data_IF_344928022113
#
_entry.id   IF_344928022113
#
_cell.length_a   1.000
_cell.length_b   1.000
_cell.length_c   1.000
_cell.angle_alpha   90.00
_cell.angle_beta   90.00
_cell.angle_gamma   90.00
#
_symmetry.space_group_name_H-M   'P 1'
#
loop_
_entity.id
_entity.type
_entity.pdbx_description
1 polymer ?
#
# COMPACT_ATOMS: atom_id res chain seq x y z
N UNK A 1 -61.11 -6.18 77.62
CA UNK A 1 -62.86 -5.94 78.22
C UNK A 1 -63.26 -6.60 79.17
N UNK A 2 -63.47 -5.62 80.78
CA UNK A 2 -64.14 -5.67 81.38
C UNK A 2 -65.64 -6.49 81.45
N UNK A 3 -65.93 -7.04 82.55
CA UNK A 3 -67.36 -7.58 83.06
C UNK A 3 -68.47 -6.63 82.62
N UNK A 4 -67.81 -5.09 82.57
CA UNK A 4 -69.31 -4.23 82.28
C UNK A 4 -68.94 -3.84 80.65
N UNK A 5 -68.39 -4.70 80.07
CA UNK A 5 -68.09 -3.80 78.39
C UNK A 5 -67.52 -3.06 78.43
N UNK A 6 -66.49 -2.43 79.10
CA UNK A 6 -66.09 -1.71 78.64
C UNK A 6 -64.42 -1.41 78.07
N UNK A 7 -64.30 -1.65 76.82
CA UNK A 7 -62.99 -1.55 76.03
C UNK A 7 -62.36 -0.20 76.43
N UNK A 8 -60.78 -0.36 76.22
CA UNK A 8 -59.98 0.82 76.17
C UNK A 8 -59.67 0.23 74.95
N UNK A 9 -59.21 0.76 73.89
CA UNK A 9 -58.49 1.02 72.55
C UNK A 9 -57.01 1.26 72.56
N UNK A 10 -56.09 0.46 72.84
CA UNK A 10 -54.81 1.23 72.37
C UNK A 10 -53.97 1.07 71.50
N UNK A 11 -54.36 2.06 70.23
CA UNK A 11 -53.50 2.39 69.04
C UNK A 11 -52.16 2.46 69.06
N UNK A 12 -50.84 1.57 68.52
CA UNK A 12 -49.96 1.60 68.43
C UNK A 12 -49.44 2.18 66.58
N UNK A 13 -49.39 3.04 66.49
CA UNK A 13 -49.29 4.34 65.41
C UNK A 13 -47.67 3.25 64.86
N UNK A 14 -47.79 1.85 64.30
CA UNK A 14 -46.74 1.68 63.74
C UNK A 14 -45.99 1.99 61.99
N UNK A 15 -45.12 3.04 61.93
CA UNK A 15 -44.38 3.14 60.92
C UNK A 15 -43.77 2.04 60.30
N UNK A 16 -44.25 1.85 59.54
CA UNK A 16 -42.79 1.13 58.46
C UNK A 16 -42.25 1.42 57.41
N UNK A 17 -40.93 2.02 58.15
CA UNK A 17 -40.47 2.38 57.08
C UNK A 17 -39.69 1.51 56.39
N UNK A 18 -39.90 1.63 54.96
CA UNK A 18 -39.08 0.27 54.10
C UNK A 18 -37.61 0.30 54.71
N UNK A 19 -37.18 -0.76 54.84
CA UNK A 19 -35.73 -0.79 55.43
C UNK A 19 -34.95 0.12 53.96
N UNK A 20 -33.80 0.82 54.37
CA UNK A 20 -32.66 1.30 52.79
C UNK A 20 -32.57 -0.01 52.29
N UNK A 21 -33.17 -0.40 51.63
CA UNK A 21 -32.75 -1.49 50.79
C UNK A 21 -31.75 -0.92 50.15
N UNK A 22 -30.23 -1.33 49.63
CA UNK A 22 -29.41 -1.34 48.59
C UNK A 22 -29.66 -1.64 46.95
N UNK A 23 -29.27 -0.88 46.29
CA UNK A 23 -29.04 -1.53 45.20
C UNK A 23 -28.16 -2.94 44.38
N UNK A 24 -28.54 -3.25 43.71
CA UNK A 24 -27.81 -4.44 43.38
C UNK A 24 -26.41 -4.35 42.97
N UNK A 25 -25.46 -5.07 43.39
CA UNK A 25 -23.62 -4.84 43.10
C UNK A 25 -23.98 -5.78 42.52
N UNK A 26 -23.02 -5.27 41.07
CA UNK A 26 -22.50 -6.34 40.07
C UNK A 26 -21.22 -6.02 39.69
N UNK A 27 -20.49 -7.55 39.89
CA UNK A 27 -18.90 -7.87 40.64
C UNK A 27 -18.58 -8.18 38.72
N UNK A 28 -17.22 -8.34 38.89
CA UNK A 28 -16.31 -8.98 38.03
C UNK A 28 -16.10 -8.43 36.49
N UNK A 29 -16.71 -6.64 36.15
CA UNK A 29 -16.01 -5.84 35.19
C UNK A 29 -14.75 -5.50 35.25
N UNK A 30 -14.31 -5.82 34.29
CA UNK A 30 -12.98 -5.07 34.33
C UNK A 30 -12.60 -4.60 33.04
N UNK A 31 -11.91 -4.02 32.70
CA UNK A 31 -11.51 -3.12 31.31
C UNK A 31 -10.86 -3.65 30.79
N UNK A 32 -10.37 -4.05 29.31
CA UNK A 32 -10.03 -5.04 28.60
C UNK A 32 -9.03 -4.20 27.01
N UNK A 33 -7.68 -4.29 27.16
CA UNK A 33 -7.10 -3.93 25.87
C UNK A 33 -6.80 -4.91 24.83
N UNK A 34 -7.02 -4.65 23.58
CA UNK A 34 -6.91 -6.01 22.87
C UNK A 34 -5.75 -4.91 21.48
N UNK A 35 -5.07 -5.92 20.90
CA UNK A 35 -4.73 -5.29 19.53
C UNK A 35 -5.30 -5.47 18.19
N UNK A 36 -5.44 -4.74 17.19
CA UNK A 36 -6.55 -5.13 15.77
C UNK A 36 -6.01 -6.30 15.79
N UNK A 37 -4.96 -6.67 15.54
CA UNK A 37 -4.36 -8.18 15.25
C UNK A 37 -4.82 -9.21 15.79
N UNK A 38 -4.76 -8.93 17.38
CA UNK A 38 -5.54 -10.46 17.79
C UNK A 38 -6.50 -10.56 17.40
N UNK A 39 -7.32 -10.13 16.42
CA UNK A 39 -9.09 -10.63 16.04
C UNK A 39 -8.93 -10.31 14.71
N UNK A 40 -8.91 -11.85 13.95
CA UNK A 40 -9.33 -12.19 12.86
C UNK A 40 -10.83 -12.53 12.05
N UNK A 41 -11.25 -11.83 12.91
CA UNK A 41 -12.79 -12.48 12.40
C UNK A 41 -13.53 -11.00 12.51
N UNK A 42 -14.64 -11.02 11.49
CA UNK A 42 -15.49 -9.41 11.65
C UNK A 42 -16.50 -9.45 12.66
N UNK A 43 -16.50 -10.13 13.94
CA UNK A 43 -17.21 -10.14 14.72
C UNK A 43 -17.37 -8.85 15.96
N UNK A 44 -17.90 -8.76 16.97
CA UNK A 44 -17.95 -7.87 18.02
C UNK A 44 -17.31 -8.30 18.90
N UNK A 45 -16.68 -7.72 19.91
CA UNK A 45 -16.41 -8.57 21.20
C UNK A 45 -17.20 -9.36 21.71
N UNK A 46 -16.12 -10.41 22.50
CA UNK A 46 -17.24 -11.52 23.69
C UNK A 46 -17.59 -10.91 24.51
N UNK A 47 -18.77 -10.98 24.72
CA UNK A 47 -19.75 -10.27 25.99
C UNK A 47 -18.99 -11.22 27.48
N UNK A 48 -18.23 -10.37 28.02
CA UNK A 48 -17.65 -11.40 29.62
C UNK A 48 -19.20 -12.00 30.35
N UNK A 49 -19.39 -13.75 30.30
CA UNK A 49 -20.28 -14.29 30.67
C UNK A 49 -19.97 -14.71 32.42
N UNK A 50 -18.96 -13.90 32.87
CA UNK A 50 -18.71 -14.03 34.55
C UNK A 50 -18.75 -13.27 35.17
N UNK A 51 -19.39 -11.98 34.87
CA UNK A 51 -19.96 -10.85 35.32
C UNK A 51 -21.46 -11.50 36.50
N UNK A 52 -21.06 -11.17 37.59
CA UNK A 52 -22.62 -11.45 38.15
C UNK A 52 -22.60 -10.65 39.02
N UNK A 53 -24.47 -10.44 39.45
CA UNK A 53 -24.94 -9.60 40.27
C UNK A 53 -25.23 -9.70 41.25
N UNK A 54 -25.28 -9.43 42.34
CA UNK A 54 -26.24 -10.01 43.79
C UNK A 54 -27.56 -8.73 44.22
N UNK A 55 -28.66 -9.36 44.87
CA UNK A 55 -29.34 -8.05 45.50
C UNK A 55 -28.93 -7.88 46.96
N UNK A 56 -29.46 -7.00 47.64
CA UNK A 56 -28.78 -6.89 49.24
C UNK A 56 -29.21 -7.86 50.36
N UNK A 57 -30.44 -8.98 49.78
CA UNK A 57 -30.05 -10.39 50.21
C UNK A 57 -28.84 -11.44 50.12
N UNK A 58 -28.22 -11.04 49.08
CA UNK A 58 -26.81 -12.09 48.71
C UNK A 58 -27.04 -12.55 47.50
N UNK A 59 -28.42 -12.59 47.21
CA UNK A 59 -29.14 -13.88 46.24
C UNK A 59 -28.57 -13.36 44.88
N UNK A 60 -28.31 -14.21 44.28
CA UNK A 60 -27.69 -14.13 42.33
C UNK A 60 -28.84 -13.47 41.46
N UNK A 61 -28.70 -12.25 40.84
CA UNK A 61 -29.71 -11.83 39.42
C UNK A 61 -29.04 -11.92 38.34
N UNK A 62 -30.17 -12.01 37.53
CA UNK A 62 -29.68 -12.01 36.29
C UNK A 62 -28.88 -10.40 35.39
N UNK A 63 -27.69 -10.51 34.92
CA UNK A 63 -27.22 -9.31 33.97
C UNK A 63 -27.62 -9.47 32.93
N UNK A 64 -27.98 -8.42 32.17
CA UNK A 64 -27.81 -8.48 30.71
C UNK A 64 -27.19 -7.08 30.49
N UNK A 65 -26.25 -7.63 29.41
CA UNK A 65 -25.42 -6.88 28.62
C UNK A 65 -25.66 -6.23 27.37
N UNK A 66 -25.16 -4.71 27.15
CA UNK A 66 -25.58 -4.37 26.24
C UNK A 66 -24.22 -3.92 25.40
N UNK A 67 -24.09 -3.43 24.56
CA UNK A 67 -22.54 -3.14 23.27
C UNK A 67 -22.94 -2.54 22.48
N UNK A 68 -22.42 -1.54 22.06
CA UNK A 68 -22.20 -0.69 20.74
C UNK A 68 -22.02 -1.93 19.60
N UNK A 69 -22.83 -1.51 18.43
CA UNK A 69 -22.28 -2.39 16.62
C UNK A 69 -20.51 -2.27 17.16
N UNK A 70 -19.96 -3.26 17.10
CA UNK A 70 -18.20 -3.36 16.91
C UNK A 70 -18.45 -4.10 15.85
N UNK A 71 -17.12 -3.15 15.09
CA UNK A 71 -16.52 -3.69 13.73
C UNK A 71 -14.89 -3.58 14.20
N UNK A 72 -14.32 -4.55 13.97
CA UNK A 72 -12.73 -4.48 13.89
C UNK A 72 -12.16 -3.60 13.89
N UNK A 73 -12.24 -2.12 14.54
CA UNK A 73 -11.58 -1.52 13.84
C UNK A 73 -11.27 -0.33 15.60
N UNK A 74 -9.69 -0.01 15.04
CA UNK A 74 -9.20 1.08 16.08
C UNK A 74 -9.73 1.44 17.07
N UNK A 75 -10.27 1.80 18.33
CA UNK A 75 -11.12 2.59 19.17
C UNK A 75 -11.31 2.64 20.79
N UNK A 76 -11.70 3.17 20.93
CA UNK A 76 -12.43 2.57 22.75
C UNK A 76 -14.41 2.49 22.71
N UNK A 77 -14.64 1.36 23.44
CA UNK A 77 -16.11 0.89 23.09
C UNK A 77 -16.22 0.40 24.73
N UNK A 78 -17.34 0.44 24.64
CA UNK A 78 -18.34 0.38 26.06
C UNK A 78 -19.30 -0.91 26.02
N UNK A 79 -19.12 -1.60 27.10
CA UNK A 79 -20.03 -2.73 27.28
C UNK A 79 -21.04 -2.33 28.62
N UNK A 80 -22.14 -2.25 28.26
CA UNK A 80 -23.09 -1.77 29.60
C UNK A 80 -23.53 -3.17 30.16
N UNK A 81 -22.96 -3.18 31.30
CA UNK A 81 -23.72 -4.14 32.59
C UNK A 81 -24.84 -3.56 32.99
N UNK A 82 -26.14 -4.03 33.47
CA UNK A 82 -27.29 -3.78 34.30
C UNK A 82 -28.38 -4.97 34.93
N UNK A 83 -28.36 -4.56 36.39
CA UNK A 83 -29.26 -5.74 36.98
C UNK A 83 -30.09 -4.95 37.63
N UNK A 84 -31.18 -5.83 37.63
CA UNK A 84 -32.61 -4.77 38.49
C UNK A 84 -33.02 -6.12 38.95
N UNK A 85 -33.51 -5.70 40.71
CA UNK A 85 -34.01 -6.57 41.69
C UNK A 85 -35.52 -6.94 41.27
N UNK A 86 -36.40 -7.43 42.55
CA UNK A 86 -37.35 -7.73 42.49
C UNK A 86 -38.02 -6.26 43.02
N UNK A 87 -37.19 -5.12 43.49
CA UNK A 87 -37.84 -4.04 44.02
C UNK A 87 -37.18 -2.86 42.94
N UNK A 88 -37.44 -3.43 41.40
CA UNK A 88 -37.08 -2.48 40.44
C UNK A 88 -35.76 -1.51 40.57
N UNK A 89 -35.37 -1.77 41.10
CA UNK A 89 -33.58 -0.82 41.59
C UNK A 89 -32.91 -1.26 40.48
N UNK A 90 -31.97 -0.74 39.90
CA UNK A 90 -31.10 -1.08 38.53
C UNK A 90 -29.72 -0.41 39.37
N UNK A 91 -28.72 -1.32 38.98
CA UNK A 91 -27.36 -1.38 38.94
C UNK A 91 -26.65 -0.94 37.40
N UNK A 92 -25.62 -0.02 37.52
CA UNK A 92 -25.23 -0.35 36.00
C UNK A 92 -23.54 0.29 36.17
N UNK A 93 -22.71 -0.92 35.33
CA UNK A 93 -21.29 -0.88 35.27
C UNK A 93 -21.04 -0.58 33.97
N UNK A 94 -20.30 -0.13 33.58
CA UNK A 94 -19.64 0.08 32.13
C UNK A 94 -18.61 -0.45 32.06
N UNK A 95 -18.25 -1.15 31.18
CA UNK A 95 -16.54 -1.70 30.98
C UNK A 95 -16.03 -1.49 29.50
N UNK A 96 -15.01 -0.60 29.73
CA UNK A 96 -14.08 0.10 28.94
C UNK A 96 -13.44 -1.32 28.18
N UNK A 97 -13.53 -0.91 26.54
CA UNK A 97 -12.85 -2.15 25.08
C UNK A 97 -11.83 -1.05 24.29
N UNK A 98 -10.86 -1.39 24.77
CA UNK A 98 -9.91 -0.49 23.69
C UNK A 98 -9.38 -1.58 22.97
N UNK A 99 -9.42 -0.92 21.54
CA UNK A 99 -8.91 -1.80 20.31
C UNK A 99 -7.12 -0.95 19.98
N UNK A 100 -5.90 -1.10 19.32
CA UNK A 100 -4.85 -0.77 19.71
C UNK A 100 -4.76 -1.12 18.37
N UNK A 101 -4.76 -0.07 17.55
CA UNK A 101 -4.03 0.26 16.02
C UNK A 101 -2.69 -0.25 15.69
N UNK A 102 -2.17 -1.39 16.25
CA UNK A 102 -0.55 -2.31 15.95
C UNK A 102 -0.23 -2.62 14.60
N UNK A 103 -1.10 -2.19 13.27
CA UNK A 103 -1.06 -2.71 11.91
C UNK A 103 0.38 -1.99 11.64
N UNK A 104 0.46 -0.44 11.81
CA UNK A 104 1.71 -0.20 11.39
C UNK A 104 2.91 -0.19 11.81
N UNK A 105 2.76 -0.48 12.71
CA UNK A 105 3.94 -1.54 13.73
C UNK A 105 4.50 -2.89 13.09
N UNK A 106 3.50 -3.51 12.68
CA UNK A 106 3.64 -4.83 12.30
C UNK A 106 3.74 -4.75 10.55
N UNK A 107 3.74 -3.68 9.79
CA UNK A 107 3.85 -3.26 8.24
C UNK A 107 5.14 -2.68 8.77
N UNK A 108 5.71 -2.02 9.26
CA UNK A 108 7.06 -1.90 9.22
C UNK A 108 8.46 -3.29 9.77
N UNK A 109 7.55 -3.77 10.47
CA UNK A 109 8.21 -4.93 10.36
C UNK A 109 7.84 -6.39 9.42
N UNK A 110 7.54 -6.02 8.31
CA UNK A 110 6.95 -6.63 7.16
C UNK A 110 5.88 -7.61 7.06
N UNK A 111 5.87 -7.86 8.18
CA UNK A 111 4.08 -8.73 8.67
C UNK A 111 2.65 -7.91 7.82
N UNK A 112 2.37 -7.91 6.64
CA UNK A 112 1.45 -7.02 5.69
C UNK A 112 0.21 -7.95 5.98
N UNK A 113 -0.99 -7.41 6.80
CA UNK A 113 -2.08 -7.57 6.25
C UNK A 113 -2.80 -7.96 5.15
N UNK A 114 -3.35 -9.09 4.83
CA UNK A 114 -4.22 -9.41 4.03
C UNK A 114 -5.52 -8.75 4.17
N UNK A 115 -6.07 -7.93 4.32
CA UNK A 115 -7.32 -7.43 4.92
C UNK A 115 -8.19 -6.38 3.70
N UNK A 116 -6.87 -6.42 2.55
CA UNK A 116 -7.71 -5.43 1.76
C UNK A 116 -7.40 -3.61 1.75
N UNK A 117 -6.58 -3.43 3.10
CA UNK A 117 -5.94 -1.77 3.02
C UNK A 117 -4.74 -1.41 2.68
N UNK A 118 -4.13 -2.88 2.22
CA UNK A 118 -2.50 -2.59 1.74
C UNK A 118 -2.35 -3.04 0.50
N UNK A 119 -3.34 -3.95 0.12
CA UNK A 119 -3.08 -4.59 -1.08
C UNK A 119 -4.49 -4.13 -2.56
N UNK A 120 -4.72 -4.24 -3.37
CA UNK A 120 -5.65 -4.73 -4.08
C UNK A 120 -6.38 -6.40 -4.17
N UNK A 121 -7.82 -6.47 -4.01
CA UNK A 121 -8.07 -8.09 -3.56
C UNK A 121 -7.95 -8.90 -4.17
N UNK A 122 -7.38 -9.00 -5.90
CA UNK A 122 -6.78 -9.90 -6.89
C UNK A 122 -5.43 -9.82 -6.67
N UNK A 123 -4.63 -8.91 -6.14
CA UNK A 123 -3.37 -9.10 -5.68
C UNK A 123 -3.18 -9.93 -4.49
N UNK A 124 -4.11 -9.35 -3.29
CA UNK A 124 -4.02 -10.37 -2.52
C UNK A 124 -4.41 -11.93 -2.65
N UNK A 125 -5.27 -11.98 -3.22
CA UNK A 125 -5.58 -13.59 -4.05
C UNK A 125 -4.26 -14.37 -5.30
N UNK A 126 -3.71 -13.16 -5.77
CA UNK A 126 -2.15 -13.86 -6.34
C UNK A 126 -1.37 -13.93 -5.00
N UNK A 127 -1.04 -13.14 -3.92
CA UNK A 127 -0.44 -12.91 -2.94
C UNK A 127 -0.47 -14.53 -2.20
N UNK A 128 -2.04 -14.73 -2.01
CA UNK A 128 -2.45 -15.95 -1.24
C UNK A 128 -2.13 -17.57 -1.70
N UNK A 129 -2.23 -17.00 -3.13
CA UNK A 129 -2.11 -18.67 -4.22
C UNK A 129 -0.49 -19.19 -4.31
N UNK A 130 0.35 -18.00 -4.35
CA UNK A 130 1.64 -17.91 -4.65
C UNK A 130 2.72 -18.23 -3.75
N UNK A 131 2.14 -17.37 -2.54
CA UNK A 131 3.12 -17.31 -1.20
C UNK A 131 2.41 -17.53 -0.21
N UNK A 132 1.53 -18.46 -0.03
CA UNK A 132 1.05 -19.62 1.11
C UNK A 132 1.96 -19.88 2.10
N UNK A 133 3.18 -20.12 1.76
CA UNK A 133 4.13 -20.19 2.62
C UNK A 133 4.77 -19.16 3.73
N UNK A 134 4.58 -18.48 3.17
CA UNK A 134 4.96 -17.03 3.89
C UNK A 134 3.96 -16.21 4.34
N UNK A 135 2.98 -16.81 4.44
CA UNK A 135 1.67 -16.33 5.23
C UNK A 135 1.23 -17.16 6.30
N UNK A 136 0.83 -16.28 7.54
CA UNK A 136 0.90 -16.78 8.89
C UNK A 136 -0.66 -16.52 9.30
N UNK A 137 -1.69 -17.17 9.72
CA UNK A 137 -2.94 -16.32 9.87
C UNK A 137 -3.34 -15.39 8.64
N UNK A 138 -3.75 -13.80 9.41
CA UNK A 138 -4.27 -12.65 8.15
C UNK A 138 -2.87 -12.42 7.78
N UNK A 139 -2.15 -12.86 7.87
CA UNK A 139 -0.67 -11.89 7.47
C UNK A 139 0.47 -12.18 6.72
N UNK A 140 0.86 -11.57 5.63
CA UNK A 140 2.02 -11.89 4.71
C UNK A 140 3.53 -11.37 5.34
N UNK A 141 3.92 -12.43 5.55
CA UNK A 141 5.63 -11.45 5.73
C UNK A 141 6.62 -11.85 4.49
N UNK A 142 6.35 -10.12 4.17
CA UNK A 142 7.12 -9.63 2.50
C UNK A 142 8.35 -9.51 2.35
N UNK A 143 9.15 -10.03 4.20
CA UNK A 143 10.45 -9.88 3.76
C UNK A 143 11.41 -10.79 3.24
N UNK A 144 9.97 -12.21 3.15
CA UNK A 144 10.74 -13.57 2.37
C UNK A 144 10.22 -13.68 1.11
N UNK A 145 9.94 -12.46 0.37
CA UNK A 145 9.85 -12.26 -1.13
C UNK A 145 10.67 -11.63 -1.46
N UNK A 146 12.00 -12.25 -2.28
CA UNK A 146 13.02 -11.51 -3.49
C UNK A 146 12.76 -11.51 -4.67
N UNK A 147 11.76 -12.08 -4.78
CA UNK A 147 11.07 -11.81 -6.38
C UNK A 147 9.99 -12.13 -6.69
N UNK A 148 8.97 -11.17 -7.59
CA UNK A 148 7.80 -10.82 -7.92
C UNK A 148 7.50 -10.88 -9.25
N UNK A 149 7.09 -12.30 -9.82
CA UNK A 149 6.97 -12.11 -11.39
C UNK A 149 5.18 -12.96 -11.74
N UNK A 150 4.03 -11.62 -11.97
CA UNK A 150 2.99 -11.87 -12.53
C UNK A 150 2.88 -12.62 -13.76
N UNK A 151 3.07 -13.40 -14.30
CA UNK A 151 2.40 -14.15 -15.26
C UNK A 151 1.13 -13.96 -16.20
N UNK A 152 0.62 -14.19 -17.28
CA UNK A 152 -0.55 -14.19 -18.04
C UNK A 152 -1.66 -15.07 -17.65
N UNK A 153 -0.88 -16.10 -17.18
CA UNK A 153 -2.03 -16.98 -16.18
C UNK A 153 -2.82 -16.92 -15.23
N UNK A 154 -2.13 -15.51 -14.86
CA UNK A 154 -3.00 -14.60 -13.71
C UNK A 154 -3.72 -13.13 -14.35
N UNK A 155 -4.89 -14.17 -15.47
CA UNK A 155 -5.59 -12.88 -15.80
C UNK A 155 -6.67 -12.15 -15.15
N UNK A 156 -6.52 -11.95 -13.90
CA UNK A 156 -7.14 -11.14 -12.88
C UNK A 156 -6.90 -9.45 -13.16
N UNK A 157 -7.77 -8.74 -13.50
CA UNK A 157 -7.20 -7.10 -13.42
C UNK A 157 -6.97 -6.71 -12.10
N UNK A 158 -5.86 -5.99 -12.46
CA UNK A 158 -5.02 -5.47 -11.09
C UNK A 158 -5.96 -4.03 -11.17
N UNK A 159 -5.97 -3.30 -10.34
CA UNK A 159 -6.54 -2.28 -9.85
C UNK A 159 -5.43 -1.28 -9.15
N UNK A 160 -4.17 -1.96 -8.10
CA UNK A 160 -3.38 -1.15 -8.16
C UNK A 160 -2.06 -2.68 -7.78
N UNK A 161 -1.52 -2.54 -8.48
CA UNK A 161 -0.31 -3.66 -8.16
C UNK A 161 0.71 -2.22 -6.76
N UNK A 162 0.89 -2.60 -5.77
CA UNK A 162 1.70 -2.05 -4.86
C UNK A 162 2.66 -2.67 -4.57
N UNK A 163 4.18 -2.24 -4.95
CA UNK A 163 5.01 -2.84 -4.36
C UNK A 163 6.04 -2.19 -2.97
N UNK A 164 5.94 -1.49 -2.99
CA UNK A 164 6.16 -0.66 -1.36
C UNK A 164 6.59 -1.43 -0.15
N UNK A 165 5.96 -2.40 0.38
CA UNK A 165 6.10 -3.53 1.10
C UNK A 165 6.80 -5.10 0.96
N UNK A 166 7.52 -4.61 -0.03
CA UNK A 166 8.58 -5.77 -0.27
C UNK A 166 9.82 -5.02 -0.32
N UNK A 167 10.31 -4.90 1.02
CA UNK A 167 11.78 -4.76 1.29
C UNK A 167 12.75 -5.30 0.88
N UNK A 168 12.39 -6.37 0.87
CA UNK A 168 14.02 -7.45 0.09
C UNK A 168 13.64 -7.98 -1.25
N UNK A 169 12.68 -7.38 -1.97
CA UNK A 169 12.27 -7.91 -3.40
C UNK A 169 13.65 -7.35 -4.50
N UNK A 170 14.57 -7.96 -5.36
CA UNK A 170 15.77 -8.21 -6.02
C UNK A 170 15.01 -7.58 -7.01
N UNK A 171 13.96 -8.25 -7.67
CA UNK A 171 13.26 -7.82 -8.92
C UNK A 171 12.03 -8.20 -9.22
N UNK A 172 11.22 -7.15 -9.97
CA UNK A 172 9.78 -7.54 -10.70
C UNK A 172 9.66 -8.15 -11.84
N UNK A 173 8.90 -8.73 -12.04
CA UNK A 173 8.52 -9.04 -13.56
C UNK A 173 7.09 -9.52 -14.00
N UNK A 174 6.33 -8.39 -14.84
CA UNK A 174 4.65 -8.22 -15.01
C UNK A 174 4.98 -8.71 -16.94
N UNK A 175 4.35 -9.49 -17.32
CA UNK A 175 3.86 -9.69 -18.34
C UNK A 175 2.75 -8.95 -19.10
N UNK A 176 3.53 -9.48 -20.59
CA UNK A 176 1.93 -8.59 -21.28
C UNK A 176 0.76 -8.40 -21.58
N UNK A 177 0.48 -9.64 -21.02
CA UNK A 177 -1.15 -10.01 -20.95
C UNK A 177 -1.79 -9.74 -19.56
N UNK A 178 -0.73 -9.55 -18.79
CA UNK A 178 -1.39 -8.90 -17.56
C UNK A 178 -1.99 -7.73 -17.18
N UNK A 179 -3.43 -7.41 -17.02
CA UNK A 179 -3.89 -6.27 -17.10
C UNK A 179 -4.07 -5.45 -15.39
N UNK A 180 -3.17 -4.70 -15.65
CA UNK A 180 -3.26 -3.94 -14.11
C UNK A 180 -3.56 -2.04 -14.58
N UNK A 181 -4.32 -1.43 -13.68
CA UNK A 181 -4.25 -0.08 -14.31
C UNK A 181 -3.22 0.34 -13.53
N UNK A 182 -2.70 0.52 -12.45
CA UNK A 182 -2.05 1.35 -11.31
C UNK A 182 -0.91 0.59 -11.05
N UNK A 183 0.80 0.90 -11.21
CA UNK A 183 1.75 0.00 -10.28
C UNK A 183 2.95 1.43 -9.36
N UNK A 184 2.64 0.91 -8.49
CA UNK A 184 3.77 1.51 -7.42
C UNK A 184 4.75 1.08 -7.24
N UNK A 185 5.81 1.80 -7.21
CA UNK A 185 7.61 0.93 -6.57
C UNK A 185 8.12 2.34 -6.16
N UNK A 186 8.30 2.09 -5.04
CA UNK A 186 8.74 3.37 -4.23
C UNK A 186 9.51 2.70 -2.95
N UNK A 187 11.33 3.02 -2.64
CA UNK A 187 11.96 2.76 -1.35
C UNK A 187 12.06 1.53 -1.62
N UNK A 188 12.57 0.80 -2.40
CA UNK A 188 13.45 -0.41 -2.58
C UNK A 188 14.49 -0.40 -2.45
N UNK A 189 15.23 -0.11 -1.94
CA UNK A 189 16.53 -0.13 -1.70
C UNK A 189 17.52 -1.64 -1.94
N UNK A 190 16.41 -2.97 -1.97
CA UNK A 190 17.44 -4.07 -2.75
C UNK A 190 17.29 -4.23 -4.22
N UNK A 191 16.25 -3.53 -4.95
CA UNK A 191 15.46 -3.49 -6.61
C UNK A 191 16.62 -3.40 -7.19
N UNK A 192 16.62 -4.60 -8.27
CA UNK A 192 17.80 -4.77 -8.96
C UNK A 192 17.31 -4.71 -10.26
N UNK A 193 16.52 -5.36 -10.34
CA UNK A 193 15.65 -5.31 -11.82
C UNK A 193 14.14 -4.97 -11.68
N UNK A 194 13.55 -4.38 -12.90
CA UNK A 194 12.54 -4.14 -13.06
C UNK A 194 11.96 -4.82 -14.82
N UNK A 195 11.10 -5.24 -15.05
CA UNK A 195 10.31 -5.37 -16.02
C UNK A 195 9.16 -5.68 -15.81
N UNK A 196 8.38 -4.18 -16.95
CA UNK A 196 7.41 -4.52 -17.03
C UNK A 196 6.67 -3.86 -18.49
N UNK A 197 5.75 -4.24 -18.81
CA UNK A 197 4.95 -4.79 -19.71
C UNK A 197 3.23 -4.74 -19.38
N UNK A 198 2.76 -3.71 -20.14
CA UNK A 198 1.70 -3.24 -19.94
C UNK A 198 0.90 -1.73 -20.34
N UNK A 199 0.67 -2.34 -21.70
CA UNK A 199 -0.19 -1.29 -22.87
C UNK A 199 -0.89 -0.43 -22.22
N UNK A 200 -2.01 -0.83 -21.58
CA UNK A 200 -3.15 -0.39 -20.80
C UNK A 200 -2.79 -0.13 -19.57
N UNK A 201 -1.52 0.10 -18.56
CA UNK A 201 -1.48 1.05 -17.43
C UNK A 201 -1.68 2.14 -17.64
N UNK A 202 -2.29 2.84 -16.51
CA UNK A 202 -2.52 3.78 -16.31
C UNK A 202 -1.71 4.68 -15.65
N UNK A 203 -0.91 4.33 -15.10
CA UNK A 203 0.10 4.93 -14.09
C UNK A 203 0.76 3.83 -13.77
N UNK A 204 2.26 4.18 -13.85
CA UNK A 204 3.54 3.78 -13.50
C UNK A 204 4.44 4.83 -12.52
N UNK A 205 4.39 4.98 -11.00
CA UNK A 205 4.96 5.95 -10.36
C UNK A 205 6.47 5.09 -9.85
N UNK A 206 7.28 5.19 -9.88
CA UNK A 206 8.52 4.84 -8.99
C UNK A 206 9.61 5.82 -8.94
N UNK A 207 10.14 5.50 -7.20
CA UNK A 207 11.11 6.51 -6.85
C UNK A 207 12.18 5.75 -5.91
N UNK A 208 12.88 6.38 -5.24
CA UNK A 208 13.93 6.06 -4.29
C UNK A 208 14.45 4.48 -4.50
N UNK A 209 15.15 4.43 -5.85
CA UNK A 209 15.48 3.05 -6.36
C UNK A 209 16.96 2.53 -6.31
N UNK A 210 17.33 3.21 -5.38
CA UNK A 210 18.97 3.37 -5.00
C UNK A 210 19.64 2.50 -6.12
N UNK A 211 19.48 1.07 -5.80
CA UNK A 211 20.08 -0.78 -6.54
C UNK A 211 19.81 -0.86 -7.89
N UNK A 212 19.03 -0.14 -8.31
CA UNK A 212 17.98 -0.42 -9.78
C UNK A 212 18.96 -0.67 -10.98
N UNK A 213 19.53 -1.62 -11.40
CA UNK A 213 20.38 -1.75 -12.61
C UNK A 213 19.68 -2.09 -14.24
N UNK A 214 18.84 -2.64 -14.08
CA UNK A 214 18.28 -3.36 -15.50
C UNK A 214 16.82 -2.47 -15.05
N UNK A 215 16.22 -1.82 -16.07
CA UNK A 215 14.70 -1.23 -16.10
C UNK A 215 14.61 -1.18 -17.69
N UNK A 216 13.21 -2.08 -17.73
CA UNK A 216 12.48 -2.54 -18.88
C UNK A 216 10.97 -1.91 -18.40
N UNK A 217 10.52 -0.70 -18.84
CA UNK A 217 9.07 -0.27 -19.12
C UNK A 217 8.44 -0.41 -20.97
N UNK A 218 7.75 -1.59 -21.49
CA UNK A 218 6.97 -1.75 -22.27
C UNK A 218 5.72 -1.10 -22.16
N UNK A 219 5.44 0.00 -22.83
CA UNK A 219 3.82 0.21 -22.52
C UNK A 219 3.31 1.03 -21.49
N UNK A 220 2.20 1.84 -21.12
CA UNK A 220 1.74 2.44 -20.58
C UNK A 220 1.48 3.77 -20.34
N UNK A 221 1.37 4.63 -19.46
CA UNK A 221 1.92 5.52 -18.83
C UNK A 221 2.70 5.85 -17.78
N UNK A 222 3.84 6.41 -17.72
CA UNK A 222 4.81 7.00 -16.93
C UNK A 222 4.09 8.20 -16.05
N UNK A 223 4.06 8.26 -14.53
CA UNK A 223 3.91 9.84 -13.60
C UNK A 223 4.98 10.61 -14.51
N UNK A 224 4.42 11.99 -14.55
CA UNK A 224 5.68 12.79 -14.41
C UNK A 224 5.79 13.32 -13.14
N UNK A 225 5.50 12.79 -12.27
CA UNK A 225 6.41 12.97 -10.79
C UNK A 225 7.24 12.01 -10.41
N UNK A 226 7.62 10.48 -11.63
CA UNK A 226 8.61 9.74 -11.82
C UNK A 226 10.05 10.20 -12.12
N UNK A 227 11.18 10.25 -10.86
CA UNK A 227 12.36 10.90 -10.98
C UNK A 227 13.56 9.81 -11.05
N UNK A 228 14.41 9.99 -11.82
CA UNK A 228 15.22 8.85 -12.09
C UNK A 228 16.91 9.22 -11.90
N UNK A 229 16.88 10.54 -10.87
CA UNK A 229 18.01 10.99 -10.15
C UNK A 229 18.56 10.14 -9.32
N UNK A 230 18.05 9.21 -8.58
CA UNK A 230 18.44 8.73 -7.54
C UNK A 230 18.78 6.83 -7.98
N UNK A 231 18.46 6.97 -9.18
CA UNK A 231 18.90 5.49 -9.42
C UNK A 231 20.01 5.72 -10.93
N UNK A 232 21.35 6.42 -9.90
CA UNK A 232 22.49 6.03 -10.22
C UNK A 232 23.21 4.82 -10.71
N UNK A 233 22.64 3.76 -10.05
CA UNK A 233 23.21 2.30 -10.79
C UNK A 233 22.98 1.90 -12.12
N UNK A 234 21.62 2.49 -12.42
CA UNK A 234 20.87 1.67 -13.69
C UNK A 234 22.12 1.43 -15.08
N UNK A 235 22.53 0.64 -15.51
CA UNK A 235 23.57 0.18 -16.81
C UNK A 235 22.12 -0.08 -17.98
N UNK A 236 20.94 -0.48 -18.17
CA UNK A 236 20.75 -0.80 -19.04
C UNK A 236 19.61 -0.22 -18.82
N UNK A 237 18.71 0.29 -19.56
CA UNK A 237 17.33 1.44 -19.89
C UNK A 237 16.47 1.00 -21.05
N UNK A 238 15.53 0.55 -20.74
CA UNK A 238 14.22 0.22 -21.94
C UNK A 238 12.91 0.94 -21.33
N UNK A 239 12.84 2.07 -22.26
CA UNK A 239 11.22 2.74 -21.94
C UNK A 239 10.98 3.09 -23.38
N UNK A 240 9.97 2.46 -23.58
CA UNK A 240 9.08 2.24 -25.13
C UNK A 240 7.55 2.09 -25.06
N UNK A 241 7.25 2.82 -26.03
CA UNK A 241 5.62 2.92 -26.16
C UNK A 241 5.14 3.49 -24.95
N UNK A 242 5.80 4.17 -24.37
CA UNK A 242 5.41 4.83 -23.18
C UNK A 242 4.36 6.61 -23.23
N UNK A 243 3.45 6.47 -22.37
CA UNK A 243 2.64 7.67 -22.59
C UNK A 243 2.83 8.69 -21.31
N UNK A 244 2.80 10.58 -21.73
CA UNK A 244 2.93 10.80 -20.10
C UNK A 244 4.44 11.06 -20.37
N UNK A 245 5.68 10.84 -20.83
CA UNK A 245 7.32 11.20 -20.52
C UNK A 245 6.87 11.76 -21.60
N UNK A 246 7.10 13.39 -21.32
CA UNK A 246 7.35 14.59 -21.74
C UNK A 246 9.00 15.06 -22.02
N UNK A 247 9.62 15.03 -21.31
CA UNK A 247 10.81 15.17 -20.76
C UNK A 247 11.39 13.88 -20.27
N UNK A 248 12.94 13.84 -20.68
CA UNK A 248 13.73 12.74 -20.01
C UNK A 248 14.87 13.15 -19.54
N UNK A 249 14.95 13.06 -18.40
CA UNK A 249 17.03 13.66 -17.27
C UNK A 249 17.54 12.18 -17.22
N UNK A 250 18.61 12.43 -18.30
CA UNK A 250 19.70 10.97 -17.27
C UNK A 250 20.91 11.54 -17.22
N UNK A 251 20.95 12.46 -16.81
CA UNK A 251 22.31 13.26 -16.16
C UNK A 251 23.36 12.35 -15.20
N UNK A 252 21.95 12.24 -13.96
CA UNK A 252 22.74 10.98 -12.63
C UNK A 252 22.96 9.65 -13.23
N UNK A 253 22.47 9.64 -14.73
CA UNK A 253 22.51 7.90 -14.46
C UNK A 253 23.99 7.52 -15.53
N UNK A 254 25.27 8.00 -14.46
CA UNK A 254 26.38 7.83 -14.70
C UNK A 254 27.38 6.29 -15.78
N UNK A 255 26.36 5.62 -15.14
CA UNK A 255 26.82 4.37 -15.28
C UNK A 255 25.97 3.75 -16.56
N UNK A 256 25.00 4.31 -17.21
CA UNK A 256 24.00 3.64 -18.14
C UNK A 256 25.02 3.49 -19.27
N UNK A 257 24.94 2.58 -20.10
CA UNK A 257 25.85 1.84 -21.14
C UNK A 257 24.81 1.62 -22.35
N UNK A 258 23.60 1.33 -21.88
CA UNK A 258 22.81 1.54 -23.43
C UNK A 258 21.36 1.76 -22.77
N UNK A 259 20.83 2.62 -23.61
CA UNK A 259 19.38 3.28 -23.70
C UNK A 259 18.40 2.89 -24.96
N UNK A 260 17.51 2.40 -24.65
CA UNK A 260 16.30 2.12 -25.71
C UNK A 260 14.92 3.38 -25.01
N UNK A 261 14.90 4.12 -25.50
CA UNK A 261 13.58 4.73 -25.43
C UNK A 261 12.99 5.42 -26.34
N UNK A 262 12.03 4.38 -27.44
CA UNK A 262 11.73 4.47 -28.48
C UNK A 262 9.91 4.42 -28.36
N UNK A 263 9.18 5.28 -29.87
CA UNK A 263 7.86 5.38 -29.52
C UNK A 263 7.44 6.24 -28.46
N UNK A 264 7.81 7.10 -27.79
CA UNK A 264 7.07 7.61 -26.82
C UNK A 264 6.66 9.06 -27.34
N UNK A 265 5.52 9.30 -27.76
CA UNK A 265 4.82 10.47 -28.47
C UNK A 265 4.44 11.54 -28.07
N UNK A 266 4.73 11.65 -26.71
CA UNK A 266 4.89 13.13 -25.57
C UNK A 266 6.33 13.10 -25.39
N UNK A 267 7.51 12.62 -25.78
CA UNK A 267 8.70 12.89 -25.44
C UNK A 267 9.63 13.59 -26.35
N UNK A 268 9.90 15.09 -26.09
CA UNK A 268 10.39 16.29 -26.38
C UNK A 268 11.68 16.64 -26.43
N UNK A 269 11.84 16.12 -25.39
CA UNK A 269 13.64 16.66 -24.78
C UNK A 269 14.26 15.26 -23.83
N UNK A 270 15.20 15.32 -24.06
CA UNK A 270 16.09 14.34 -23.05
C UNK A 270 17.42 14.91 -22.81
N UNK A 271 17.41 14.97 -21.76
CA UNK A 271 18.82 15.30 -21.39
C UNK A 271 19.98 14.65 -20.66
N UNK A 272 21.55 14.91 -21.24
CA UNK A 272 22.21 14.01 -20.71
C UNK A 272 23.23 14.90 -19.98
N UNK A 273 23.93 14.18 -19.01
CA UNK A 273 25.22 14.79 -18.70
C UNK A 273 26.55 14.43 -18.79
N UNK A 274 27.52 14.00 -18.23
CA UNK A 274 28.45 13.13 -18.53
C UNK A 274 28.75 11.52 -19.24
N UNK A 275 27.45 10.88 -19.50
CA UNK A 275 26.98 9.63 -19.53
C UNK A 275 28.18 9.01 -20.52
N UNK A 276 28.80 9.59 -20.25
CA UNK A 276 30.54 8.49 -21.28
C UNK A 276 30.40 7.14 -21.62
N UNK A 277 29.33 6.28 -20.49
CA UNK A 277 29.71 4.78 -20.83
C UNK A 277 28.22 4.81 -21.42
N UNK A 278 28.01 5.19 -21.90
CA UNK A 278 26.63 5.00 -23.49
C UNK A 278 27.00 4.53 -24.41
N UNK A 279 27.46 3.42 -25.05
CA UNK A 279 27.52 2.67 -26.08
C UNK A 279 26.88 2.77 -27.45
N UNK A 280 25.27 2.38 -26.77
CA UNK A 280 24.03 2.57 -27.67
C UNK A 280 23.10 3.21 -27.30
N UNK A 281 22.83 4.22 -28.04
CA UNK A 281 21.45 5.13 -27.62
C UNK A 281 20.39 4.79 -28.83
N UNK A 282 19.34 4.87 -28.42
CA UNK A 282 18.09 4.41 -29.60
C UNK A 282 16.49 5.62 -29.15
N UNK A 283 16.52 6.18 -29.84
CA UNK A 283 15.76 7.31 -29.67
C UNK A 283 14.79 7.74 -30.51
N UNK A 284 14.70 6.93 -31.46
CA UNK A 284 13.66 6.73 -32.58
C UNK A 284 11.95 6.84 -32.01
N UNK A 285 11.51 7.33 -33.14
CA UNK A 285 9.95 7.90 -33.00
C UNK A 285 9.18 8.27 -31.71
N UNK A 286 10.03 9.05 -31.47
CA UNK A 286 9.77 10.26 -30.32
C UNK A 286 9.50 11.52 -31.46
N UNK A 287 8.74 13.00 -30.68
CA UNK A 287 9.12 13.78 -31.03
C UNK A 287 10.49 14.80 -30.38
N UNK A 288 11.23 14.55 -30.65
CA UNK A 288 12.55 15.28 -30.40
C UNK A 288 12.58 16.57 -30.99
N UNK A 289 12.94 17.60 -30.94
CA UNK A 289 13.35 18.72 -31.64
C UNK A 289 14.64 19.45 -31.38
N UNK A 290 15.11 19.15 -30.21
CA UNK A 290 16.71 19.12 -30.10
C UNK A 290 16.96 18.25 -29.39
N UNK A 291 18.31 18.04 -29.50
CA UNK A 291 19.39 16.97 -28.70
C UNK A 291 20.83 17.16 -29.02
N UNK A 292 21.44 17.28 -27.64
CA UNK A 292 22.86 17.29 -27.33
C UNK A 292 23.12 15.95 -26.91
N UNK A 293 24.13 15.62 -27.93
CA UNK A 293 25.12 14.34 -27.17
C UNK A 293 26.52 14.70 -26.75
N UNK A 294 27.19 15.81 -26.80
CA UNK A 294 28.32 15.91 -26.27
C UNK A 294 28.88 15.39 -25.02
N UNK A 295 28.13 15.41 -24.09
CA UNK A 295 28.70 14.57 -22.95
C UNK A 295 28.38 12.76 -23.20
N UNK A 296 28.21 12.28 -24.29
CA UNK A 296 28.03 11.09 -24.57
C UNK A 296 29.13 10.33 -25.13
N UNK A 297 30.73 10.60 -25.21
CA UNK A 297 31.49 10.90 -25.88
C UNK A 297 32.07 9.39 -26.41
N UNK A 298 31.84 7.89 -25.69
CA UNK A 298 31.54 6.76 -25.62
C UNK A 298 30.51 5.80 -26.78
N UNK A 299 30.03 6.59 -27.35
CA UNK A 299 28.68 6.59 -28.63
C UNK A 299 29.30 5.92 -29.62
N UNK A 300 28.95 4.45 -29.64
CA UNK A 300 28.88 3.76 -31.06
C UNK A 300 28.08 3.81 -31.70
N UNK A 301 26.91 3.48 -31.36
CA UNK A 301 25.53 3.38 -32.24
C UNK A 301 24.44 4.01 -32.21
N UNK A 302 23.98 5.27 -32.94
CA UNK A 302 22.85 6.26 -32.43
C UNK A 302 21.70 5.53 -33.34
N UNK A 303 20.48 5.78 -33.39
CA UNK A 303 18.90 6.19 -33.71
C UNK A 303 18.60 7.01 -33.52
N UNK A 304 18.27 8.14 -34.11
CA UNK A 304 17.32 9.18 -33.75
C UNK A 304 16.41 9.51 -34.88
N UNK A 305 16.10 8.08 -35.85
CA UNK A 305 14.90 8.44 -37.05
C UNK A 305 13.82 8.68 -36.33
N UNK A 306 12.82 9.10 -37.13
CA UNK A 306 11.85 9.70 -37.06
C UNK A 306 11.10 10.64 -35.31
N UNK A 307 11.86 11.94 -35.32
CA UNK A 307 12.15 12.81 -34.57
C UNK A 307 11.79 14.05 -35.42
N UNK A 308 11.85 15.58 -35.00
CA UNK A 308 11.80 16.34 -35.34
C UNK A 308 12.82 17.19 -35.27
N UNK A 309 13.94 16.59 -35.37
CA UNK A 309 15.24 17.49 -35.14
C UNK A 309 15.76 17.88 -36.67
N UNK A 310 15.95 19.32 -35.84
CA UNK A 310 16.62 20.29 -37.67
C UNK A 310 18.26 20.43 -37.25
N UNK A 311 18.60 20.31 -36.51
CA UNK A 311 20.46 19.67 -37.04
C UNK A 311 20.69 18.58 -35.49
N UNK A 312 21.65 18.08 -35.99
CA UNK A 312 22.40 17.03 -35.32
C UNK A 312 24.15 17.30 -35.10
N UNK A 313 24.54 17.44 -33.88
CA UNK A 313 26.03 17.69 -34.04
C UNK A 313 26.69 16.42 -33.47
N UNK A 314 27.67 15.62 -34.02
CA UNK A 314 28.13 14.55 -33.29
C UNK A 314 29.73 14.72 -33.63
N UNK A 315 30.31 15.91 -33.58
CA UNK A 315 31.77 16.29 -33.93
C UNK A 315 32.28 15.74 -32.35
N UNK A 316 32.01 15.60 -31.21
CA UNK A 316 32.27 15.32 -30.19
C UNK A 316 32.08 13.88 -29.70
N UNK A 317 31.47 12.97 -30.72
CA UNK A 317 31.11 11.66 -30.61
C UNK A 317 32.13 10.81 -31.81
N UNK A 318 33.50 10.60 -31.73
CA UNK A 318 34.58 10.47 -32.63
C UNK A 318 34.24 8.82 -33.07
N UNK A 319 33.52 8.28 -32.69
CA UNK A 319 33.38 6.86 -32.67
C UNK A 319 32.15 6.86 -33.45
N UNK A 320 31.72 7.67 -34.17
CA UNK A 320 30.23 8.00 -34.69
C UNK A 320 30.51 7.90 -36.01
N UNK A 321 29.78 7.65 -37.24
CA UNK A 321 30.11 7.97 -38.81
C UNK A 321 29.04 7.88 -39.26
N UNK A 322 28.81 7.82 -40.63
CA UNK A 322 27.18 7.88 -41.14
C UNK A 322 26.52 6.80 -41.29
N UNK A 323 27.46 5.50 -41.19
CA UNK A 323 27.11 4.03 -41.37
C UNK A 323 26.31 3.15 -39.69
N UNK A 324 26.69 4.14 -38.38
CA UNK A 324 26.30 3.74 -37.30
C UNK A 324 25.47 5.04 -36.97
N UNK A 325 25.33 6.21 -37.63
CA UNK A 325 24.34 6.90 -37.22
C UNK A 325 22.66 6.46 -37.91
N UNK A 326 21.66 6.31 -37.68
CA UNK A 326 20.61 6.59 -37.80
C UNK A 326 19.65 7.40 -38.07
N UNK A 327 19.55 8.12 -38.74
CA UNK A 327 19.06 9.61 -39.18
C UNK A 327 17.79 8.92 -40.51
N UNK A 328 16.18 8.86 -39.46
CA UNK A 328 15.41 8.71 -40.67
C UNK A 328 14.17 10.15 -40.61
N UNK A 329 14.65 11.46 -40.25
CA UNK A 329 14.44 12.67 -39.58
C UNK A 329 13.23 13.05 -40.95
N UNK A 330 11.90 13.76 -40.29
CA UNK A 330 11.11 14.19 -41.10
C UNK A 330 11.21 16.13 -41.31
N UNK A 331 12.31 16.46 -40.47
CA UNK A 331 12.24 17.76 -40.85
C UNK A 331 13.35 18.14 -42.14
N UNK A 332 12.38 19.11 -43.35
CA UNK A 332 12.82 19.61 -44.04
C UNK A 332 14.43 20.55 -43.67
N UNK A 333 15.33 20.37 -44.56
CA UNK A 333 16.48 20.98 -44.29
C UNK A 333 17.64 20.57 -42.86
N UNK A 334 17.19 18.99 -42.57
CA UNK A 334 18.19 19.11 -41.24
C UNK A 334 19.73 18.81 -41.86
N UNK A 335 20.29 19.09 -40.50
CA UNK A 335 21.80 19.60 -40.67
C UNK A 335 22.47 18.36 -40.19
N UNK A 336 23.91 17.59 -40.27
CA UNK A 336 24.31 16.85 -40.16
C UNK A 336 25.31 17.68 -39.81
N UNK A 337 26.30 17.90 -38.18
CA UNK A 337 27.50 18.46 -38.46
C UNK A 337 28.22 17.25 -37.70
N UNK A 338 29.64 17.22 -38.14
CA UNK A 338 30.65 16.37 -37.90
C UNK A 338 32.06 17.70 -37.56
#
# INVERSE_FOLDING_TARGET
MDDYQNTTTITRNVSVTSANISKPVIEGVKDIEYKRSDHTDKESFKIDQTVTATDYAGRTIPVEASQSEVVNNPGEYKITYSAIDDFDQTTTVVQLVKILDDYPEKVEQGLIPLNGEYFDSNFETYLKDNYSKYISGQFLNALYINDLTINSNWKLPYDTLNFDYFKNLKKIEISTLVEVKNIKISNLNSLSEIKLFGDGTKSITMDSLHELKELTILGGKISTSTNFESMTKITYMHLDNLTGLSKLDLRSLVNLSFASITKNPDLTTVEFGENTKILGLYLSNNNISQLSIKGISGLISLDVSNNNLAELDISNNKSLTEDNVKIGNQAIGFKLIK
#
